data_IF_647890567650
#
_entry.id   IF_647890567650
#
_cell.length_a   1.000
_cell.length_b   1.000
_cell.length_c   1.000
_cell.angle_alpha   90.00
_cell.angle_beta   90.00
_cell.angle_gamma   90.00
#
_symmetry.space_group_name_H-M   'P 1'
#
loop_
_entity.id
_entity.type
_entity.pdbx_description
1 polymer ?
#
# COMPACT_ATOMS: atom_id res chain seq x y z
N UNK A 1 -0.25 1.39 -29.15
CA UNK A 1 1.04 1.24 -30.45
C UNK A 1 2.24 0.64 -29.95
N UNK A 2 1.72 -1.00 -30.07
CA UNK A 2 2.90 -2.17 -29.69
C UNK A 2 2.37 -3.65 -30.71
N UNK A 3 2.40 -3.63 -31.69
CA UNK A 3 2.60 -4.17 -32.74
C UNK A 3 3.89 -4.77 -33.82
N UNK A 4 5.05 -3.67 -33.47
CA UNK A 4 6.07 -4.09 -34.49
C UNK A 4 7.52 -4.85 -34.32
N UNK A 5 7.66 -4.91 -33.03
CA UNK A 5 8.58 -5.60 -32.52
C UNK A 5 9.26 -7.17 -32.68
N UNK A 6 8.33 -7.93 -33.07
CA UNK A 6 8.13 -9.22 -32.82
C UNK A 6 8.70 -9.70 -34.86
N UNK A 7 8.82 -8.70 -35.51
CA UNK A 7 9.75 -9.26 -36.93
C UNK A 7 11.19 -9.24 -36.95
N UNK A 8 11.55 -8.53 -36.05
CA UNK A 8 12.98 -7.96 -35.98
C UNK A 8 13.93 -9.57 -35.27
N UNK A 9 13.32 -10.26 -34.90
CA UNK A 9 14.26 -11.25 -33.74
C UNK A 9 14.44 -12.42 -34.66
N UNK A 10 13.32 -13.26 -35.46
CA UNK A 10 13.33 -14.23 -35.67
C UNK A 10 14.40 -13.79 -37.22
N UNK A 11 14.58 -12.89 -37.84
CA UNK A 11 15.68 -12.62 -38.64
C UNK A 11 17.46 -12.87 -38.63
N UNK A 12 17.15 -11.78 -37.30
CA UNK A 12 19.20 -12.10 -36.66
C UNK A 12 19.55 -13.70 -35.97
N UNK A 13 18.55 -14.84 -35.22
CA UNK A 13 18.99 -16.02 -34.92
C UNK A 13 19.23 -16.80 -36.28
N UNK A 14 19.00 -16.45 -37.66
CA UNK A 14 19.20 -17.93 -38.61
C UNK A 14 20.89 -17.28 -39.23
N UNK A 15 21.47 -16.28 -38.52
CA UNK A 15 22.91 -15.91 -39.46
C UNK A 15 24.10 -16.02 -38.19
N UNK A 16 23.70 -16.61 -37.00
CA UNK A 16 24.81 -17.21 -36.11
C UNK A 16 24.86 -18.88 -36.13
N UNK A 17 24.05 -19.51 -36.56
CA UNK A 17 24.42 -20.74 -37.05
C UNK A 17 24.55 -20.92 -38.01
N UNK A 18 26.08 -21.79 -38.06
CA UNK A 18 27.09 -21.49 -39.42
C UNK A 18 26.78 -23.05 -40.47
N UNK A 19 25.42 -22.72 -41.02
CA UNK A 19 25.10 -23.57 -41.32
C UNK A 19 23.97 -22.81 -42.74
N UNK A 20 24.02 -21.55 -43.10
CA UNK A 20 23.32 -21.16 -43.78
C UNK A 20 23.86 -21.29 -45.07
N UNK A 21 22.93 -22.37 -45.70
CA UNK A 21 22.83 -21.92 -47.80
C UNK A 21 22.02 -20.77 -47.61
N UNK A 22 22.82 -20.03 -48.40
CA UNK A 22 22.22 -18.64 -48.77
C UNK A 22 20.84 -18.37 -49.04
N UNK A 23 19.88 -17.86 -48.79
CA UNK A 23 18.71 -17.81 -49.12
C UNK A 23 18.66 -16.80 -50.31
N UNK A 24 18.56 -17.52 -51.32
CA UNK A 24 18.06 -16.77 -52.67
C UNK A 24 17.24 -15.65 -52.49
N UNK A 25 17.14 -14.63 -52.32
CA UNK A 25 15.74 -13.70 -52.08
C UNK A 25 15.19 -13.75 -53.39
N UNK A 26 15.97 -13.57 -54.53
CA UNK A 26 15.97 -13.33 -56.06
C UNK A 26 14.59 -14.05 -56.42
N UNK A 27 14.52 -15.42 -55.65
CA UNK A 27 13.56 -16.55 -56.10
C UNK A 27 11.96 -15.99 -55.28
N UNK A 28 12.15 -15.05 -54.38
CA UNK A 28 10.96 -15.25 -53.33
C UNK A 28 11.14 -16.25 -52.02
N UNK A 29 10.97 -15.76 -51.32
CA UNK A 29 10.67 -16.73 -49.47
C UNK A 29 9.62 -17.70 -49.52
N UNK A 30 9.94 -18.82 -49.76
CA UNK A 30 8.85 -20.08 -49.59
C UNK A 30 8.61 -19.81 -47.84
N UNK A 31 7.67 -18.85 -47.97
CA UNK A 31 6.84 -18.85 -46.23
C UNK A 31 6.89 -20.11 -45.79
N UNK A 32 5.96 -21.26 -46.85
CA UNK A 32 6.18 -22.39 -46.25
C UNK A 32 7.08 -23.49 -45.81
N UNK A 33 8.47 -23.25 -46.41
CA UNK A 33 9.72 -23.81 -46.06
C UNK A 33 10.23 -23.22 -44.81
N UNK A 34 10.06 -21.69 -44.28
CA UNK A 34 10.53 -20.81 -43.57
C UNK A 34 9.66 -21.76 -42.07
N UNK A 35 8.44 -21.72 -42.45
CA UNK A 35 7.24 -21.68 -41.14
C UNK A 35 7.76 -23.30 -41.06
N UNK A 36 7.89 -24.19 -41.93
CA UNK A 36 8.28 -25.55 -41.69
C UNK A 36 9.97 -25.88 -40.97
N UNK A 37 10.74 -25.48 -41.19
CA UNK A 37 11.97 -24.96 -40.46
C UNK A 37 11.96 -24.60 -39.39
N UNK A 38 10.75 -23.16 -38.83
CA UNK A 38 10.85 -22.29 -37.88
C UNK A 38 10.08 -23.50 -36.85
N UNK A 39 8.78 -24.57 -37.39
CA UNK A 39 8.28 -25.38 -36.55
C UNK A 39 9.05 -26.91 -36.36
N UNK A 40 9.90 -26.97 -37.00
CA UNK A 40 10.96 -28.05 -36.94
C UNK A 40 11.84 -27.37 -36.05
N UNK A 41 12.14 -26.00 -36.68
CA UNK A 41 13.15 -25.93 -34.72
C UNK A 41 12.41 -26.00 -33.69
N UNK A 42 11.26 -26.32 -33.25
CA UNK A 42 10.64 -26.35 -31.86
C UNK A 42 11.05 -25.41 -31.09
N UNK A 43 11.43 -24.13 -31.48
CA UNK A 43 11.87 -23.25 -30.56
C UNK A 43 10.21 -22.87 -30.12
N UNK A 44 10.35 -23.95 -28.18
CA UNK A 44 9.33 -23.69 -27.14
C UNK A 44 10.36 -22.65 -26.98
N UNK A 45 9.92 -20.61 -26.75
CA UNK A 45 10.41 -19.91 -25.83
C UNK A 45 10.34 -20.65 -24.59
N UNK A 46 11.53 -20.86 -23.70
CA UNK A 46 11.55 -21.31 -22.70
C UNK A 46 10.88 -20.22 -21.74
N UNK A 47 9.74 -20.74 -21.15
CA UNK A 47 9.06 -20.03 -20.83
C UNK A 47 9.19 -19.39 -19.85
N UNK A 48 10.11 -17.96 -19.28
CA UNK A 48 10.87 -17.71 -17.56
C UNK A 48 9.80 -17.42 -17.25
N UNK A 49 9.52 -17.41 -15.96
CA UNK A 49 8.50 -16.58 -14.79
C UNK A 49 9.00 -16.75 -13.72
N UNK A 50 8.75 -15.56 -12.84
CA UNK A 50 9.38 -15.21 -11.91
C UNK A 50 8.55 -15.57 -10.71
N UNK A 51 8.76 -15.68 -9.30
CA UNK A 51 8.26 -15.79 -8.10
C UNK A 51 8.14 -14.64 -7.74
N UNK A 52 6.95 -13.74 -7.55
CA UNK A 52 7.49 -12.42 -6.94
C UNK A 52 7.19 -12.84 -5.24
N UNK A 53 8.37 -12.18 -4.76
CA UNK A 53 8.42 -11.86 -3.33
C UNK A 53 8.20 -10.62 -2.27
N UNK A 54 7.06 -10.98 -1.78
CA UNK A 54 6.88 -9.12 -1.46
C UNK A 54 7.17 -9.06 0.05
N UNK A 55 7.32 -8.34 0.71
CA UNK A 55 7.39 -7.82 2.18
C UNK A 55 6.53 -7.24 2.89
N UNK A 56 6.19 -6.41 3.62
CA UNK A 56 5.58 -5.50 4.52
C UNK A 56 6.89 -5.03 5.39
N UNK A 57 7.32 -4.04 5.26
CA UNK A 57 8.40 -3.45 6.10
C UNK A 57 7.18 -1.96 6.23
N UNK A 58 7.45 -2.01 7.75
CA UNK A 58 7.16 -0.67 9.30
C UNK A 58 8.14 0.08 9.78
N UNK A 59 8.20 1.41 9.69
CA UNK A 59 9.34 2.02 10.65
C UNK A 59 8.66 2.63 11.56
N UNK A 60 8.63 2.69 13.13
CA UNK A 60 7.83 2.87 13.98
C UNK A 60 8.90 4.40 14.01
N UNK A 61 8.41 5.44 15.05
CA UNK A 61 8.52 6.79 15.54
C UNK A 61 10.65 6.74 15.50
N UNK A 62 10.48 5.85 16.61
CA UNK A 62 12.69 5.30 16.78
C UNK A 62 13.40 5.05 15.80
N UNK A 63 12.74 4.26 14.58
CA UNK A 63 13.20 3.69 13.69
C UNK A 63 13.46 5.12 12.42
N UNK A 64 15.23 4.96 12.21
CA UNK A 64 15.86 5.55 11.08
C UNK A 64 15.58 5.17 9.93
N UNK A 65 16.12 3.86 10.16
CA UNK A 65 16.23 3.07 8.56
C UNK A 65 15.70 1.49 8.87
N UNK A 66 15.30 0.75 7.67
CA UNK A 66 15.39 -0.44 7.56
C UNK A 66 15.97 -1.10 6.42
N UNK A 67 16.70 -2.67 6.53
CA UNK A 67 17.06 -3.18 5.08
C UNK A 67 16.31 -4.77 5.27
N UNK A 68 16.03 -4.94 4.31
CA UNK A 68 15.31 -6.31 3.99
C UNK A 68 15.76 -6.89 2.65
N UNK A 69 16.17 -8.25 2.96
CA UNK A 69 16.68 -9.23 1.53
C UNK A 69 14.87 -10.07 1.12
N UNK A 70 14.98 -9.86 -0.17
CA UNK A 70 14.10 -10.25 -1.17
C UNK A 70 14.98 -11.30 -1.72
N UNK A 71 14.36 -12.44 -1.88
CA UNK A 71 14.77 -13.30 -2.62
C UNK A 71 13.85 -13.90 -3.59
N UNK A 72 14.17 -13.43 -5.10
CA UNK A 72 12.52 -14.02 -6.27
C UNK A 72 13.52 -14.83 -6.90
N UNK A 73 12.84 -16.45 -7.28
CA UNK A 73 13.62 -17.66 -8.11
C UNK A 73 12.73 -17.53 -9.31
N UNK A 74 13.57 -17.13 -10.36
CA UNK A 74 13.46 -18.15 -11.81
C UNK A 74 13.10 -19.13 -12.07
N UNK A 75 12.16 -19.50 -12.69
CA UNK A 75 11.87 -20.78 -13.28
C UNK A 75 11.64 -21.07 -14.78
N UNK A 76 11.81 -22.09 -15.28
CA UNK A 76 11.81 -22.08 -16.86
C UNK A 76 11.39 -23.84 -17.02
N UNK A 77 10.33 -23.69 -17.56
CA UNK A 77 10.15 -24.90 -17.95
C UNK A 77 10.65 -26.14 -18.55
N UNK A 78 10.96 -27.14 -18.19
CA UNK A 78 11.85 -28.30 -18.56
C UNK A 78 10.74 -29.38 -19.09
N UNK A 79 10.80 -30.17 -19.83
CA UNK A 79 10.61 -31.43 -20.52
C UNK A 79 10.78 -32.40 -19.90
N UNK A 80 9.90 -33.09 -18.66
CA UNK A 80 10.65 -34.53 -18.38
C UNK A 80 10.08 -35.66 -18.78
N UNK A 81 10.28 -36.68 -18.40
CA UNK A 81 9.63 -37.79 -19.37
C UNK A 81 9.36 -38.62 -18.46
N UNK A 82 8.06 -39.27 -18.68
CA UNK A 82 6.96 -40.03 -17.52
C UNK A 82 6.86 -41.23 -18.71
N UNK A 83 7.19 -42.37 -17.69
CA UNK A 83 6.25 -43.65 -17.68
C UNK A 83 5.29 -43.36 -18.60
N UNK A 84 4.95 -44.07 -19.58
CA UNK A 84 3.44 -43.96 -20.42
C UNK A 84 2.99 -45.82 -20.70
N UNK A 85 1.82 -45.93 -20.28
CA UNK A 85 1.65 -47.48 -20.82
C UNK A 85 1.19 -47.83 -22.01
N UNK A 86 1.49 -46.85 -23.09
CA UNK A 86 1.19 -46.72 -24.14
C UNK A 86 1.99 -47.00 -25.34
N UNK A 87 3.32 -47.23 -24.70
CA UNK A 87 4.27 -47.34 -25.45
C UNK A 87 4.98 -46.42 -26.30
N UNK A 88 5.53 -45.26 -25.80
CA UNK A 88 6.44 -44.63 -26.08
C UNK A 88 6.59 -43.44 -25.04
N UNK A 89 8.20 -42.89 -24.85
CA UNK A 89 7.88 -42.02 -23.85
C UNK A 89 6.71 -40.61 -23.82
N UNK A 90 6.04 -40.55 -22.60
CA UNK A 90 5.75 -39.22 -22.56
C UNK A 90 6.31 -38.16 -22.02
N UNK A 91 6.12 -36.74 -22.16
CA UNK A 91 6.63 -35.60 -22.02
C UNK A 91 5.59 -34.86 -21.17
N UNK A 92 5.85 -34.29 -20.01
CA UNK A 92 5.37 -33.14 -18.79
C UNK A 92 6.37 -32.09 -18.88
N UNK A 93 5.86 -30.84 -19.62
CA UNK A 93 6.45 -29.95 -18.97
C UNK A 93 5.93 -29.59 -17.40
N UNK A 94 7.60 -29.26 -16.66
CA UNK A 94 7.27 -28.90 -15.12
C UNK A 94 8.34 -27.59 -14.86
N UNK A 95 7.65 -27.03 -14.14
CA UNK A 95 9.08 -26.14 -13.70
C UNK A 95 9.99 -26.54 -12.92
N UNK A 96 11.32 -25.82 -13.65
CA UNK A 96 12.81 -25.85 -12.99
C UNK A 96 13.04 -24.83 -12.59
N UNK A 97 13.22 -24.51 -11.66
CA UNK A 97 14.18 -23.43 -10.59
C UNK A 97 15.89 -23.28 -11.65
N UNK A 98 15.90 -22.29 -12.25
CA UNK A 98 16.78 -21.21 -13.48
C UNK A 98 17.74 -20.58 -12.38
N UNK A 99 17.36 -20.06 -11.67
CA UNK A 99 18.22 -18.59 -10.96
C UNK A 99 17.35 -17.97 -9.72
N UNK A 100 18.07 -17.77 -8.81
CA UNK A 100 18.04 -17.28 -7.47
C UNK A 100 18.21 -15.38 -8.08
N UNK A 101 17.34 -14.79 -7.92
CA UNK A 101 17.70 -13.04 -7.46
C UNK A 101 17.77 -12.36 -5.82
N UNK A 102 18.28 -11.88 -5.75
CA UNK A 102 18.87 -11.49 -3.97
C UNK A 102 18.61 -9.93 -4.33
N UNK A 103 17.65 -9.14 -3.85
CA UNK A 103 17.35 -8.01 -4.03
C UNK A 103 17.41 -7.36 -2.61
N UNK A 104 18.23 -6.36 -1.66
CA UNK A 104 18.27 -5.79 -1.08
C UNK A 104 17.83 -4.69 -1.04
N UNK A 105 16.94 -3.89 -0.38
CA UNK A 105 16.15 -2.44 -0.35
C UNK A 105 16.17 -2.28 0.87
N UNK A 106 16.86 -0.82 0.74
CA UNK A 106 17.21 0.04 2.03
C UNK A 106 16.44 1.32 1.95
N UNK A 107 15.61 1.43 3.29
CA UNK A 107 15.39 2.56 3.41
C UNK A 107 15.73 3.54 4.54
N UNK A 108 16.02 4.89 4.08
CA UNK A 108 16.49 6.06 5.27
C UNK A 108 15.95 6.87 4.44
N UNK A 109 15.09 7.18 6.24
CA UNK A 109 13.85 8.10 6.71
C UNK A 109 15.23 9.84 6.54
N UNK A 110 14.10 10.48 6.99
CA UNK A 110 14.21 12.06 6.88
C UNK A 110 14.99 12.10 8.43
N UNK A 111 16.08 13.20 8.36
CA UNK A 111 16.72 13.38 9.60
C UNK A 111 15.79 13.92 11.31
N UNK A 112 15.01 14.72 10.54
CA UNK A 112 13.98 15.35 11.40
C UNK A 112 12.74 14.21 12.39
N UNK A 113 13.10 12.88 11.54
CA UNK A 113 12.23 12.11 12.50
C UNK A 113 10.89 11.86 12.29
N UNK A 114 9.97 10.81 12.94
CA UNK A 114 8.84 10.56 12.61
C UNK A 114 8.06 11.19 14.19
N UNK A 115 6.87 11.67 14.23
CA UNK A 115 6.33 12.05 15.52
C UNK A 115 5.74 10.62 16.36
N UNK A 116 5.67 10.64 17.71
CA UNK A 116 5.73 9.74 18.34
C UNK A 116 4.63 8.49 17.81
N UNK A 117 3.32 9.32 17.56
CA UNK A 117 2.25 8.59 17.24
C UNK A 117 2.35 8.30 14.85
N UNK A 118 3.09 8.91 14.27
CA UNK A 118 3.54 8.99 12.77
C UNK A 118 4.17 7.45 12.87
N UNK A 119 3.68 6.66 11.84
CA UNK A 119 4.08 5.06 11.43
C UNK A 119 4.93 5.11 10.05
N UNK A 120 5.67 4.45 8.96
CA UNK A 120 5.71 4.42 7.84
C UNK A 120 5.82 2.91 7.92
N UNK A 121 4.94 3.03 6.72
CA UNK A 121 4.84 1.28 5.73
C UNK A 121 4.45 1.03 4.61
N UNK A 122 5.41 0.11 3.81
CA UNK A 122 5.81 -0.02 2.77
C UNK A 122 5.28 -1.36 2.33
N UNK A 123 4.95 -1.81 1.03
CA UNK A 123 4.84 -3.14 0.40
C UNK A 123 6.23 -2.90 -0.42
N UNK A 124 7.08 -3.82 -0.22
CA UNK A 124 8.19 -3.90 -1.29
C UNK A 124 8.37 -5.35 -2.22
N UNK A 125 8.08 -5.43 -3.49
CA UNK A 125 7.85 -6.93 -4.01
C UNK A 125 8.82 -6.89 -5.19
N UNK A 126 9.74 -7.96 -4.73
CA UNK A 126 11.09 -8.44 -5.83
C UNK A 126 10.14 -9.02 -7.03
N UNK A 127 10.85 -8.94 -8.35
CA UNK A 127 10.62 -10.06 -9.51
C UNK A 127 11.52 -10.40 -10.22
N UNK A 128 12.57 -10.92 -10.40
CA UNK A 128 13.90 -11.07 -10.56
C UNK A 128 14.53 -9.87 -9.84
N UNK A 129 15.33 -9.09 -11.10
CA UNK A 129 15.94 -8.23 -10.20
C UNK A 129 15.04 -6.90 -10.36
N UNK A 130 13.94 -6.91 -10.69
CA UNK A 130 13.42 -5.71 -10.79
C UNK A 130 12.48 -5.44 -9.05
N UNK A 131 12.38 -4.28 -8.78
CA UNK A 131 11.49 -3.85 -7.28
C UNK A 131 10.87 -3.04 -7.87
N UNK A 132 9.53 -3.60 -7.10
CA UNK A 132 7.69 -2.66 -7.67
C UNK A 132 8.45 -2.23 -5.58
N UNK A 133 7.74 -0.73 -5.54
CA UNK A 133 7.38 -0.10 -4.00
C UNK A 133 6.45 0.48 -4.10
N UNK A 134 5.58 0.54 -3.06
CA UNK A 134 4.59 1.28 -2.76
C UNK A 134 4.42 1.16 -1.09
N UNK A 135 4.60 2.90 -1.14
CA UNK A 135 3.99 3.58 0.08
C UNK A 135 2.36 3.00 0.53
N UNK A 136 2.00 2.29 1.56
CA UNK A 136 0.97 2.42 2.22
C UNK A 136 0.28 3.07 3.11
N UNK A 137 1.58 3.94 4.36
CA UNK A 137 1.37 4.41 5.14
C UNK A 137 2.76 5.37 5.38
N UNK A 138 2.91 6.98 5.09
CA UNK A 138 4.03 7.38 5.15
C UNK A 138 4.10 8.96 5.65
N UNK A 139 4.81 8.96 6.50
CA UNK A 139 5.21 10.71 6.69
C UNK A 139 5.73 11.36 6.01
N UNK A 140 6.78 10.63 4.60
CA UNK A 140 7.56 11.42 3.61
C UNK A 140 7.58 10.82 2.68
N UNK A 141 7.59 11.74 1.62
CA UNK A 141 8.00 11.49 0.28
C UNK A 141 9.09 10.98 -0.23
N UNK A 142 8.96 9.76 -1.14
CA UNK A 142 10.54 8.99 -0.99
C UNK A 142 10.83 9.39 -2.35
N UNK A 143 12.03 9.71 -2.69
CA UNK A 143 12.38 9.19 -4.44
C UNK A 143 13.05 7.68 -4.42
N UNK A 144 12.82 7.01 -4.99
CA UNK A 144 13.46 5.33 -5.48
C UNK A 144 14.94 6.44 -6.07
N UNK A 145 16.20 6.26 -5.36
CA UNK A 145 17.98 5.93 -6.10
C UNK A 145 17.94 4.17 -6.56
N UNK A 146 17.75 3.93 -7.72
CA UNK A 146 18.41 2.77 -7.84
C UNK A 146 19.92 2.74 -8.02
N UNK A 147 20.62 1.59 -7.07
CA UNK A 147 21.75 1.99 -7.38
C UNK A 147 22.06 0.05 -7.32
N UNK A 148 22.05 -0.32 -9.10
CA UNK A 148 22.68 -1.21 -9.53
C UNK A 148 23.86 -1.66 -8.96
N UNK A 149 24.01 -2.00 -8.06
CA UNK A 149 25.70 -2.44 -7.45
C UNK A 149 25.19 -3.95 -7.05
N UNK A 150 25.77 -5.07 -8.17
CA UNK A 150 26.19 -6.39 -7.43
C UNK A 150 26.43 -6.49 -6.49
N UNK A 151 25.42 -7.18 -5.00
CA UNK A 151 26.16 -7.64 -4.09
C UNK A 151 27.43 -8.24 -3.94
N UNK A 152 27.70 -9.19 -5.21
CA UNK A 152 28.59 -10.06 -5.16
C UNK A 152 29.33 -9.85 -6.67
N UNK A 153 30.03 -10.31 -7.03
CA UNK A 153 30.28 -11.06 -8.41
C UNK A 153 29.53 -11.07 -9.30
N UNK A 154 28.73 -11.89 -8.84
CA UNK A 154 27.04 -12.31 -9.63
C UNK A 154 26.69 -11.38 -9.86
N UNK A 155 25.99 -11.77 -11.29
CA UNK A 155 24.85 -10.33 -12.11
C UNK A 155 23.75 -10.39 -11.66
N UNK A 156 23.04 -11.63 -10.36
CA UNK A 156 22.04 -11.88 -9.93
C UNK A 156 21.43 -10.66 -8.81
N UNK A 157 21.77 -9.96 -8.10
CA UNK A 157 22.37 -9.04 -7.03
C UNK A 157 22.13 -7.64 -7.09
N UNK A 158 21.07 -6.84 -6.46
CA UNK A 158 20.75 -5.95 -6.95
C UNK A 158 20.72 -4.80 -5.30
N UNK A 159 20.63 -3.51 -5.03
CA UNK A 159 20.67 -2.87 -4.21
C UNK A 159 19.88 -1.89 -4.37
N UNK A 160 18.70 -1.46 -3.96
CA UNK A 160 17.65 -0.44 -4.03
C UNK A 160 17.48 0.75 -2.35
N UNK A 161 17.80 2.14 -2.62
CA UNK A 161 18.09 2.67 -1.30
C UNK A 161 17.01 3.76 -2.18
N UNK A 162 15.83 4.03 -1.44
CA UNK A 162 14.65 4.85 -0.74
C UNK A 162 15.14 5.84 0.62
N UNK A 163 15.27 7.02 0.10
CA UNK A 163 15.70 8.25 0.40
C UNK A 163 14.47 9.32 0.99
N UNK A 164 14.24 9.42 2.50
CA UNK A 164 12.95 10.64 1.95
C UNK A 164 13.56 11.94 1.34
N UNK A 165 12.41 12.68 0.50
CA UNK A 165 12.97 14.09 0.09
C UNK A 165 12.31 14.94 1.09
N UNK A 166 11.24 14.84 1.51
CA UNK A 166 10.12 16.24 2.33
C UNK A 166 8.73 15.44 3.13
N UNK A 167 8.97 16.02 4.09
CA UNK A 167 7.60 15.41 5.28
C UNK A 167 6.46 16.07 5.06
N UNK A 168 6.06 15.43 4.78
CA UNK A 168 4.00 14.94 4.59
C UNK A 168 3.34 15.41 5.66
N UNK A 169 2.54 16.13 5.74
CA UNK A 169 1.52 16.30 6.98
C UNK A 169 0.71 14.22 7.22
N UNK A 170 0.63 13.82 7.97
CA UNK A 170 -0.01 12.43 8.34
C UNK A 170 -1.12 12.92 9.41
N UNK A 171 -2.25 11.67 9.01
CA UNK A 171 -2.99 11.84 9.75
C UNK A 171 -2.66 11.79 11.51
N UNK A 172 -3.81 12.85 12.40
CA UNK A 172 -3.44 13.02 13.96
C UNK A 172 -3.54 11.76 14.50
N UNK A 173 -3.19 11.56 15.49
CA UNK A 173 -3.26 10.25 16.20
C UNK A 173 -4.68 10.44 17.00
N UNK A 174 -5.61 8.98 16.51
CA UNK A 174 -6.86 8.66 17.30
C UNK A 174 -7.10 9.20 18.68
N UNK A 175 -6.02 9.04 19.00
CA UNK A 175 -5.76 8.95 20.64
C UNK A 175 -5.18 10.86 21.25
N UNK A 176 -4.76 11.25 20.05
CA UNK A 176 -3.84 12.44 20.91
C UNK A 176 -4.68 13.15 21.43
N UNK A 177 -6.04 13.61 21.68
CA UNK A 177 -6.95 13.98 22.48
C UNK A 177 -7.86 13.29 23.20
N UNK A 178 -7.89 13.16 23.94
CA UNK A 178 -8.83 12.64 25.58
C UNK A 178 -9.73 13.68 26.07
N UNK A 179 -11.19 13.15 25.45
CA UNK A 179 -11.91 13.97 26.33
C UNK A 179 -13.17 13.05 27.42
N UNK A 180 -13.44 14.40 28.24
CA UNK A 180 -13.59 13.87 29.70
C UNK A 180 -14.53 14.68 30.11
N UNK A 181 -15.50 14.46 31.52
CA UNK A 181 -16.05 15.46 32.04
C UNK A 181 -16.91 16.00 31.23
N UNK A 182 -18.12 14.99 30.69
CA UNK A 182 -19.39 15.55 29.86
C UNK A 182 -20.47 15.87 31.10
N UNK A 183 -21.60 17.42 30.47
CA UNK A 183 -22.27 17.81 31.08
C UNK A 183 -23.30 18.00 30.28
N UNK A 184 -24.15 18.56 30.17
CA UNK A 184 -25.46 19.13 29.23
C UNK A 184 -25.98 19.47 30.27
N UNK A 185 -26.42 20.83 30.25
CA UNK A 185 -27.26 21.97 30.62
C UNK A 185 -28.26 23.49 30.21
N UNK A 186 -28.84 23.66 30.04
CA UNK A 186 -29.26 25.12 30.26
C UNK A 186 -28.52 25.50 28.54
N UNK A 187 -28.89 24.63 27.72
CA UNK A 187 -28.50 24.62 26.39
C UNK A 187 -26.96 24.84 25.87
N UNK A 188 -26.13 24.34 26.62
CA UNK A 188 -24.59 24.06 26.54
C UNK A 188 -24.29 22.94 26.93
N UNK A 189 -23.63 22.10 25.86
CA UNK A 189 -22.86 20.87 25.93
C UNK A 189 -21.55 21.17 26.54
N UNK A 190 -20.75 20.73 27.87
CA UNK A 190 -19.36 21.14 28.32
C UNK A 190 -18.76 19.76 28.67
N UNK A 191 -17.39 19.99 28.34
CA UNK A 191 -16.42 18.98 28.40
C UNK A 191 -15.02 19.77 28.72
N UNK A 192 -14.29 18.64 29.43
CA UNK A 192 -12.67 18.91 29.75
C UNK A 192 -12.09 17.86 28.54
N UNK A 193 -10.87 18.16 27.63
CA UNK A 193 -9.83 17.41 26.81
C UNK A 193 -8.25 17.57 27.60
N UNK A 194 -8.03 16.77 27.43
CA UNK A 194 -6.10 16.77 27.64
C UNK A 194 -5.51 16.44 26.37
N UNK A 195 -4.87 16.72 25.44
CA UNK A 195 -3.69 17.01 24.69
C UNK A 195 -2.57 16.69 24.83
N UNK A 196 -2.19 14.84 24.64
CA UNK A 196 -1.33 14.33 24.87
C UNK A 196 0.01 14.83 23.76
N UNK A 197 -0.15 15.38 23.10
CA UNK A 197 0.89 15.86 21.74
C UNK A 197 0.90 17.33 21.39
N UNK A 198 0.31 17.82 22.50
CA UNK A 198 0.23 19.71 22.49
C UNK A 198 1.62 20.34 22.25
N UNK A 199 2.33 19.65 22.90
CA UNK A 199 4.16 20.59 22.61
C UNK A 199 4.22 20.05 21.09
N UNK A 200 4.24 19.10 20.40
CA UNK A 200 4.44 18.76 19.22
C UNK A 200 3.51 19.74 18.06
N UNK A 201 2.95 19.88 18.63
CA UNK A 201 1.87 21.38 17.94
C UNK A 201 1.73 22.46 18.21
N UNK A 202 3.14 23.11 18.99
CA UNK A 202 3.25 24.07 19.22
C UNK A 202 2.97 24.94 18.13
N UNK A 203 2.31 25.88 18.18
CA UNK A 203 1.66 27.04 17.06
C UNK A 203 0.61 26.87 16.01
N UNK A 204 0.08 25.48 16.33
CA UNK A 204 -0.94 24.91 15.65
C UNK A 204 -2.13 25.36 16.17
N UNK A 205 -3.28 24.66 15.45
CA UNK A 205 -4.95 24.83 15.88
C UNK A 205 -5.18 23.99 15.98
N UNK A 206 -6.33 23.79 16.93
CA UNK A 206 -7.31 22.88 16.87
C UNK A 206 -8.92 23.13 16.75
N UNK A 207 -9.85 22.46 15.91
CA UNK A 207 -11.13 22.85 15.79
C UNK A 207 -11.82 21.33 16.58
N UNK A 208 -12.50 21.73 17.76
CA UNK A 208 -13.45 20.67 18.38
C UNK A 208 -15.01 21.03 17.37
N UNK A 209 -15.31 19.58 17.13
CA UNK A 209 -16.47 19.38 16.86
C UNK A 209 -17.42 18.61 17.80
N UNK A 210 -18.40 19.67 18.35
CA UNK A 210 -19.58 18.54 19.05
C UNK A 210 -20.60 18.02 18.03
N UNK A 211 -21.41 17.29 17.98
CA UNK A 211 -22.26 16.61 17.14
C UNK A 211 -23.28 15.78 18.20
N UNK A 212 -24.82 16.26 18.09
CA UNK A 212 -25.79 15.87 18.79
C UNK A 212 -26.61 14.95 17.94
N UNK A 213 -26.56 13.78 18.11
CA UNK A 213 -26.98 12.70 17.31
C UNK A 213 -28.01 11.81 17.38
N UNK A 214 -28.95 11.45 17.09
CA UNK A 214 -30.03 10.22 17.23
C UNK A 214 -29.41 8.90 16.83
N UNK A 215 -29.96 7.81 17.65
CA UNK A 215 -29.27 6.67 17.46
C UNK A 215 -30.88 5.48 16.88
N UNK A 216 -30.72 5.45 15.53
CA UNK A 216 -31.87 4.67 14.90
C UNK A 216 -31.29 3.46 14.79
N UNK A 217 -31.94 2.47 15.54
CA UNK A 217 -31.68 1.32 15.40
C UNK A 217 -33.02 0.66 13.92
N UNK A 218 -32.12 0.59 12.99
CA UNK A 218 -33.57 -0.42 12.10
C UNK A 218 -33.22 -1.87 12.26
N UNK A 219 -34.38 -2.66 13.12
CA UNK A 219 -34.95 -3.94 13.32
C UNK A 219 -34.69 -4.59 11.85
N UNK A 220 -34.12 -5.51 11.80
CA UNK A 220 -34.29 -6.78 10.97
C UNK A 220 -35.88 -7.37 10.73
N UNK A 221 -36.05 -7.12 8.98
CA UNK A 221 -37.17 -7.49 9.06
C UNK A 221 -37.62 -9.20 9.61
N UNK A 222 -38.77 -9.51 10.12
CA UNK A 222 -38.44 -10.69 11.02
C UNK A 222 -38.55 -11.85 10.56
N UNK A 223 -38.33 -11.59 8.89
CA UNK A 223 -38.40 -12.55 7.73
C UNK A 223 -37.01 -13.13 7.72
N UNK A 224 -35.81 -12.39 7.46
CA UNK A 224 -34.84 -12.39 7.74
C UNK A 224 -33.78 -12.74 8.73
N UNK A 225 -33.82 -14.07 9.08
CA UNK A 225 -33.05 -15.36 9.83
C UNK A 225 -31.90 -15.32 10.34
N UNK A 226 -31.20 -13.90 9.84
CA UNK A 226 -29.79 -14.13 9.38
C UNK A 226 -29.14 -12.64 9.51
N UNK A 227 -29.94 -11.32 9.74
CA UNK A 227 -29.66 -9.99 9.97
C UNK A 227 -29.31 -9.79 11.08
N UNK A 228 -27.97 -8.96 11.42
CA UNK A 228 -27.45 -7.83 12.48
C UNK A 228 -28.36 -6.64 12.40
N UNK A 229 -28.89 -6.20 13.32
CA UNK A 229 -29.52 -4.92 13.24
C UNK A 229 -28.51 -3.73 13.17
N UNK A 230 -28.82 -3.26 12.20
CA UNK A 230 -27.99 -2.09 11.46
C UNK A 230 -28.08 -0.95 12.55
N UNK A 231 -27.59 -0.24 13.20
CA UNK A 231 -27.24 1.44 14.03
C UNK A 231 -26.89 2.25 13.06
N UNK A 232 -27.74 3.71 12.99
CA UNK A 232 -27.48 4.26 12.06
C UNK A 232 -27.28 5.91 12.75
N UNK A 233 -26.63 6.64 12.69
CA UNK A 233 -26.56 7.85 13.74
C UNK A 233 -27.14 9.04 12.54
N UNK A 234 -27.97 10.03 13.31
CA UNK A 234 -28.86 10.49 12.48
C UNK A 234 -28.46 11.68 12.97
N UNK A 235 -27.15 12.60 12.53
CA UNK A 235 -26.87 13.88 12.70
C UNK A 235 -28.44 15.28 13.08
N UNK A 236 -28.06 15.54 13.97
CA UNK A 236 -29.39 16.67 15.03
C UNK A 236 -28.69 17.67 14.76
N UNK A 237 -27.82 18.05 15.02
CA UNK A 237 -26.72 19.40 15.32
C UNK A 237 -25.62 19.18 15.01
N UNK A 238 -24.59 20.35 15.05
CA UNK A 238 -23.40 20.66 14.98
C UNK A 238 -22.97 22.17 15.32
N UNK A 239 -21.68 22.12 16.05
CA UNK A 239 -21.09 23.10 16.74
C UNK A 239 -19.66 22.61 16.74
N UNK A 240 -18.95 23.88 16.38
CA UNK A 240 -17.55 24.05 16.51
C UNK A 240 -17.18 25.19 16.90
N UNK A 241 -15.33 24.34 17.75
CA UNK A 241 -14.70 25.60 18.12
C UNK A 241 -13.51 25.49 17.78
N UNK A 242 -12.92 26.61 17.25
CA UNK A 242 -10.91 26.60 17.04
C UNK A 242 -10.78 26.97 17.99
N UNK A 243 -9.22 26.36 18.76
CA UNK A 243 -8.51 26.83 19.42
C UNK A 243 -6.96 26.92 19.28
N UNK A 244 -6.29 27.05 19.61
CA UNK A 244 -4.96 27.47 20.13
C UNK A 244 -4.39 26.32 21.05
N UNK A 245 -3.28 25.57 19.96
CA UNK A 245 -3.24 23.91 20.79
C UNK A 245 -2.58 24.17 22.15
N UNK A 246 -3.35 23.47 23.59
CA UNK A 246 -2.92 23.76 24.62
C UNK A 246 -2.96 22.48 25.11
N UNK A 247 -2.46 21.77 26.14
CA UNK A 247 -2.35 20.85 27.01
C UNK A 247 -3.55 20.46 27.60
N UNK A 248 -4.44 21.08 27.67
CA UNK A 248 -5.91 21.03 27.90
C UNK A 248 -6.79 21.87 27.70
N UNK A 249 -8.08 21.53 27.73
CA UNK A 249 -9.09 22.34 27.38
C UNK A 249 -10.52 21.96 28.11
N UNK A 250 -10.71 23.54 28.43
CA UNK A 250 -12.58 23.51 28.52
C UNK A 250 -13.13 24.37 27.78
N UNK A 251 -14.29 22.80 27.35
CA UNK A 251 -15.09 23.58 25.91
C UNK A 251 -16.72 23.55 26.12
N UNK A 252 -16.78 24.69 26.07
CA UNK A 252 -18.43 24.72 26.11
C UNK A 252 -18.97 25.15 24.68
N UNK A 253 -20.00 24.03 23.95
CA UNK A 253 -20.84 24.29 22.96
C UNK A 253 -22.41 24.85 23.16
N UNK A 254 -22.63 26.01 22.65
CA UNK A 254 -23.97 26.78 22.83
C UNK A 254 -24.80 25.81 21.72
N UNK A 255 -25.89 25.07 22.59
CA UNK A 255 -26.97 24.60 20.88
C UNK A 255 -28.54 24.68 21.86
N UNK A 256 -29.11 25.45 20.68
CA UNK A 256 -30.18 25.94 20.79
C UNK A 256 -31.31 24.91 21.30
N UNK A 257 -31.23 23.79 20.87
CA UNK A 257 -32.13 22.33 21.62
C UNK A 257 -31.31 21.41 21.48
N UNK A 258 -31.32 20.69 23.55
CA UNK A 258 -30.46 19.51 23.64
C UNK A 258 -31.42 18.31 23.48
N UNK A 259 -32.32 17.57 22.21
CA UNK A 259 -33.01 16.50 22.79
C UNK A 259 -32.49 15.41 24.12
N UNK A 260 -33.59 15.16 24.57
CA UNK A 260 -33.06 14.28 26.11
C UNK A 260 -34.24 13.11 25.49
N UNK A 261 -33.49 11.91 25.85
CA UNK A 261 -33.95 10.84 26.12
C UNK A 261 -32.74 9.53 25.41
N UNK A 262 -32.80 8.58 25.73
CA UNK A 262 -31.80 7.54 25.57
C UNK A 262 -31.57 6.86 23.80
N UNK A 263 -32.34 7.26 22.98
CA UNK A 263 -31.64 7.59 21.78
C UNK A 263 -31.25 8.36 21.25
N UNK A 264 -30.62 9.76 21.92
CA UNK A 264 -30.12 10.80 21.76
C UNK A 264 -28.30 10.67 21.94
N UNK A 265 -27.43 10.76 21.50
CA UNK A 265 -26.31 11.21 22.27
C UNK A 265 -25.63 12.12 21.57
N UNK A 266 -24.00 12.70 21.95
CA UNK A 266 -23.29 13.62 21.88
C UNK A 266 -22.18 12.74 21.13
N UNK A 267 -21.70 12.99 19.81
CA UNK A 267 -19.82 13.33 19.79
C UNK A 267 -19.15 13.82 20.08
N UNK A 268 -18.27 14.01 20.42
CA UNK A 268 -17.27 15.06 20.16
C UNK A 268 -15.95 14.50 19.35
N UNK A 269 -15.64 15.16 18.51
CA UNK A 269 -14.43 14.82 17.66
C UNK A 269 -13.39 16.22 17.23
N UNK A 270 -12.44 16.10 16.79
CA UNK A 270 -11.30 16.99 16.65
C UNK A 270 -10.68 16.77 15.41
N UNK A 271 -10.05 18.07 14.71
CA UNK A 271 -9.12 17.91 13.33
C UNK A 271 -7.87 18.95 14.36
N UNK A 272 -6.62 19.23 13.25
CA UNK A 272 -6.05 19.76 13.35
C UNK A 272 -5.40 21.01 12.42
N UNK A 273 -5.53 22.08 12.70
CA UNK A 273 -4.97 22.84 11.48
C UNK A 273 -3.62 23.21 11.91
N UNK A 274 -2.74 23.36 10.93
CA UNK A 274 -1.69 23.77 10.54
C UNK A 274 -0.65 22.53 9.49
N UNK A 275 0.47 22.27 9.68
CA UNK A 275 1.44 21.83 9.18
C UNK A 275 2.16 20.29 9.37
N UNK A 276 1.60 19.77 10.69
CA UNK A 276 1.99 18.67 11.42
C UNK A 276 1.03 17.76 10.63
N UNK A 277 0.13 17.55 10.80
CA UNK A 277 -1.17 16.80 10.39
C UNK A 277 -2.15 17.00 9.00
N UNK A 278 -2.74 15.90 8.59
CA UNK A 278 -3.87 16.51 7.42
C UNK A 278 -5.12 17.03 8.42
N UNK A 279 -5.79 17.75 8.25
CA UNK A 279 -7.39 18.27 8.72
C UNK A 279 -8.25 17.16 9.06
N UNK A 280 -7.87 16.03 9.08
CA UNK A 280 -8.75 14.95 9.12
C UNK A 280 -9.19 15.07 10.76
N UNK A 281 -10.86 14.36 10.90
CA UNK A 281 -11.65 14.65 12.00
C UNK A 281 -11.28 13.18 12.41
N UNK A 282 -10.98 13.28 13.80
CA UNK A 282 -11.30 12.06 14.74
C UNK A 282 -12.38 12.04 15.84
N UNK A 283 -12.92 10.97 15.81
CA UNK A 283 -13.88 10.97 16.79
C UNK A 283 -13.49 10.34 18.14
N UNK A 284 -13.49 11.41 19.35
CA UNK A 284 -12.92 11.60 19.96
C UNK A 284 -13.44 11.07 21.29
N UNK A 285 -14.71 11.04 21.62
CA UNK A 285 -15.65 10.50 21.92
C UNK A 285 -16.85 10.68 22.33
N UNK A 286 -17.82 9.35 22.28
CA UNK A 286 -19.20 9.71 22.69
C UNK A 286 -19.71 9.39 23.86
N UNK A 287 -20.71 10.32 24.09
CA UNK A 287 -21.66 10.28 25.13
C UNK A 287 -23.28 10.22 24.99
N UNK A 288 -24.02 9.60 25.96
CA UNK A 288 -25.48 9.71 26.16
C UNK A 288 -25.89 10.76 26.39
N UNK A 289 -27.05 10.95 25.84
CA UNK A 289 -28.01 12.57 26.16
C UNK A 289 -28.83 12.19 27.58
#
# INVERSE_FOLDING_TARGET
MKKQIFGAVVLGLLVSAGAARAIDFDRGADIGEVIRQANALQINPAVTYYRNTCKTITLAAQENAAAIDLVSVQYADQAEEIPSDQGGPAFVMVPHETGRFTTRVSIERFAAGLYPWEKESFSVCALGSDVNFKVISGASQYKRVAAITPLDDSSQSAVYELSAIKKMPMNPDPLGIIVSEFASGGGVLSFTASDKWSAYYAGEKVVFTARVFEKVTIEPDAQASDQTPIGYRRQISQTQLELFVAPGYRLAFPIEHIPVGPDYGVSVSFSRIGSISTPEEVEAAVFPL
#
